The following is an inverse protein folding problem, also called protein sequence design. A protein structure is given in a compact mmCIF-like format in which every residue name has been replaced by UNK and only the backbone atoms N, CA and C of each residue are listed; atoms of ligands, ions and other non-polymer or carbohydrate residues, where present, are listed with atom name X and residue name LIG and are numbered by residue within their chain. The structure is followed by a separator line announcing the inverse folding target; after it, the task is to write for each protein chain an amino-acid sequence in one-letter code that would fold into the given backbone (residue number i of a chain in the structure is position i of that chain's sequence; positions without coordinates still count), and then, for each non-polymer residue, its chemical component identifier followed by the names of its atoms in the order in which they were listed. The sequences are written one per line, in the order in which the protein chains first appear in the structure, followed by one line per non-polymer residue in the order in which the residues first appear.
data_IF_014921856819
#
_entry.id   IF_014921856819
#
_cell.length_a   1.000
_cell.length_b   1.000
_cell.length_c   1.000
_cell.angle_alpha   90.00
_cell.angle_beta   90.00
_cell.angle_gamma   90.00
#
_symmetry.space_group_name_H-M   'P 1'
#
loop_
_entity.id
_entity.type
_entity.pdbx_description
1 polymer ?
#
# COMPACT_ATOMS: atom_id res chain seq x y z
N UNK A 1 -43.87 3.95 -11.21
CA UNK A 1 -43.84 2.73 -10.84
C UNK A 1 -43.39 2.45 -9.69
N UNK A 2 -44.12 2.08 -8.30
CA UNK A 2 -43.90 1.58 -7.03
C UNK A 2 -42.86 1.00 -6.76
N UNK A 3 -41.19 1.28 -6.34
CA UNK A 3 -40.12 0.40 -6.39
C UNK A 3 -40.38 -0.21 -5.25
N UNK A 4 -40.33 -1.44 -5.14
CA UNK A 4 -40.08 -1.97 -3.83
C UNK A 4 -39.68 -1.75 -3.12
N UNK A 5 -39.92 -1.30 -1.54
CA UNK A 5 -38.69 -0.09 -0.78
C UNK A 5 -38.16 -2.06 -0.36
N UNK A 6 -37.03 -1.55 0.48
CA UNK A 6 -36.21 -2.25 0.27
C UNK A 6 -35.44 -1.93 1.69
N UNK A 7 -34.61 -2.96 2.64
CA UNK A 7 -34.01 -2.73 3.95
C UNK A 7 -32.91 -2.34 3.62
N UNK A 8 -32.19 -1.40 4.43
CA UNK A 8 -30.79 -0.78 3.73
C UNK A 8 -29.56 -1.67 4.08
N UNK A 9 -29.98 -2.89 4.56
CA UNK A 9 -28.79 -4.03 4.57
C UNK A 9 -28.96 -4.78 3.30
N UNK A 10 -29.88 -5.48 2.73
CA UNK A 10 -30.30 -6.33 1.61
C UNK A 10 -30.45 -5.25 0.29
N UNK A 11 -30.29 -3.89 -0.12
CA UNK A 11 -29.95 -2.72 -0.39
C UNK A 11 -28.41 -2.72 -0.82
N UNK A 12 -27.61 -2.78 0.72
CA UNK A 12 -25.59 -2.79 0.32
C UNK A 12 -25.41 -4.57 0.05
N UNK A 13 -26.14 -5.54 0.53
CA UNK A 13 -25.62 -6.72 -0.06
C UNK A 13 -25.94 -6.90 -2.04
N UNK A 14 -27.11 -6.35 -2.11
CA UNK A 14 -27.18 -6.37 -3.86
C UNK A 14 -26.35 -5.10 -4.14
N UNK A 15 -25.68 -4.02 -4.13
CA UNK A 15 -25.07 -3.05 -4.12
C UNK A 15 -23.44 -3.78 -4.37
N UNK A 16 -23.17 -4.38 -3.32
CA UNK A 16 -21.98 -5.25 -3.29
C UNK A 16 -21.73 -6.86 -4.10
N UNK A 17 -22.95 -6.75 -4.40
CA UNK A 17 -22.98 -8.47 -5.78
C UNK A 17 -23.25 -7.33 -7.37
N UNK A 18 -23.54 -6.39 -7.19
CA UNK A 18 -23.37 -5.60 -8.47
C UNK A 18 -22.20 -4.98 -8.48
N UNK A 19 -21.42 -4.37 -7.57
CA UNK A 19 -19.91 -4.24 -7.85
C UNK A 19 -18.80 -5.30 -7.51
N UNK A 20 -19.39 -6.98 -7.45
CA UNK A 20 -18.01 -7.71 -7.41
C UNK A 20 -17.93 -7.97 -8.65
N UNK A 21 -18.63 -8.12 -9.87
CA UNK A 21 -18.09 -7.94 -11.54
C UNK A 21 -16.92 -7.23 -11.80
N UNK A 22 -17.19 -5.80 -10.94
CA UNK A 22 -16.28 -4.94 -11.60
C UNK A 22 -15.02 -4.38 -11.10
N UNK A 23 -15.31 -4.82 -9.45
CA UNK A 23 -14.26 -4.88 -8.20
C UNK A 23 -13.12 -5.42 -7.75
N UNK A 24 -11.75 -5.46 -7.49
CA UNK A 24 -10.60 -6.02 -7.12
C UNK A 24 -11.38 -6.68 -5.82
N UNK A 25 -11.49 -8.06 -5.13
CA UNK A 25 -12.12 -8.45 -3.55
C UNK A 25 -11.04 -7.55 -2.62
N UNK A 26 -9.97 -6.83 -2.76
CA UNK A 26 -9.56 -5.72 -1.43
C UNK A 26 -10.85 -4.54 -1.59
N UNK A 27 -11.35 -3.99 -2.84
CA UNK A 27 -11.78 -3.02 -2.50
C UNK A 27 -13.02 -3.34 -2.56
N UNK A 28 -13.53 -4.36 -2.84
CA UNK A 28 -14.87 -4.97 -1.97
C UNK A 28 -15.01 -4.82 -0.79
N UNK A 29 -14.20 -5.77 -0.28
CA UNK A 29 -13.81 -5.80 1.22
C UNK A 29 -13.91 -4.44 1.50
N UNK A 30 -13.38 -3.68 1.22
CA UNK A 30 -13.60 -2.50 1.95
C UNK A 30 -14.78 -1.44 2.04
N UNK A 31 -15.21 -1.80 0.76
CA UNK A 31 -16.67 -1.30 0.31
C UNK A 31 -17.44 -2.27 1.66
N UNK A 32 -18.21 -2.97 1.44
CA UNK A 32 -18.53 -4.10 2.79
C UNK A 32 -18.45 -3.54 4.44
N UNK A 33 -16.75 -3.24 4.41
CA UNK A 33 -16.78 -2.97 6.05
C UNK A 33 -17.45 -1.60 6.06
N UNK A 34 -16.95 -0.24 5.12
CA UNK A 34 -17.54 1.06 5.14
C UNK A 34 -18.84 0.65 5.32
N UNK A 35 -20.15 0.46 4.37
CA UNK A 35 -21.59 0.34 3.71
C UNK A 35 -21.75 -0.56 5.01
N UNK A 36 -21.38 -1.92 5.91
CA UNK A 36 -21.79 -2.08 7.22
C UNK A 36 -21.28 -1.00 8.68
N UNK A 37 -20.68 -0.36 8.51
CA UNK A 37 -20.52 0.43 9.76
C UNK A 37 -21.73 1.43 9.10
N UNK A 38 -21.96 1.49 8.10
CA UNK A 38 -23.18 2.61 7.69
C UNK A 38 -24.73 1.89 8.10
N UNK A 39 -24.31 0.93 8.03
CA UNK A 39 -26.25 -0.07 8.55
C UNK A 39 -26.19 0.01 9.79
N UNK A 40 -25.27 -0.35 11.01
CA UNK A 40 -25.12 -1.24 11.58
C UNK A 40 -25.13 0.31 12.52
N UNK A 41 -24.97 1.79 12.01
CA UNK A 41 -25.22 2.48 12.92
C UNK A 41 -26.74 3.36 12.35
N UNK A 42 -27.34 2.94 11.40
CA UNK A 42 -28.42 3.29 10.99
C UNK A 42 -29.94 2.87 11.49
N UNK A 43 -30.62 3.84 11.73
CA UNK A 43 -31.87 3.57 12.71
C UNK A 43 -33.31 3.90 11.57
N UNK A 44 -32.68 3.23 10.78
CA UNK A 44 -34.38 3.13 10.19
C UNK A 44 -34.51 1.74 9.16
N UNK A 45 -36.05 1.22 8.63
CA UNK A 45 -36.18 0.22 8.40
C UNK A 45 -35.93 0.03 7.12
N UNK A 46 -36.17 1.09 6.52
CA UNK A 46 -36.05 1.04 4.92
C UNK A 46 -35.71 2.73 4.33
N UNK A 47 -34.44 2.11 2.88
CA UNK A 47 -33.97 3.12 2.21
C UNK A 47 -34.53 4.56 1.64
N UNK A 48 -36.16 4.18 1.79
CA UNK A 48 -37.04 5.35 1.81
C UNK A 48 -37.19 6.50 2.62
N UNK A 49 -36.62 5.91 3.90
CA UNK A 49 -36.76 6.67 5.44
C UNK A 49 -34.84 7.49 4.88
N UNK A 50 -34.36 7.23 4.74
CA UNK A 50 -32.73 7.64 4.11
C UNK A 50 -33.46 8.88 3.77
N UNK A 51 -33.10 10.47 4.58
CA UNK A 51 -32.85 11.80 4.37
C UNK A 51 -31.61 12.77 3.91
N UNK A 52 -31.45 13.57 3.78
CA UNK A 52 -30.45 14.32 3.85
C UNK A 52 -29.88 14.65 5.27
N UNK A 53 -31.06 14.60 6.06
CA UNK A 53 -30.47 15.13 7.51
C UNK A 53 -29.75 13.53 8.21
N UNK A 54 -30.46 12.08 7.83
CA UNK A 54 -29.61 11.43 8.53
C UNK A 54 -28.01 11.03 7.71
N UNK A 55 -28.02 10.96 6.95
CA UNK A 55 -26.87 11.22 5.86
C UNK A 55 -25.92 12.51 6.67
N UNK A 56 -26.17 13.52 6.94
CA UNK A 56 -25.22 14.55 7.93
C UNK A 56 -24.68 14.22 8.93
N UNK A 57 -26.21 13.45 9.49
CA UNK A 57 -25.68 13.24 11.21
C UNK A 57 -25.12 11.92 10.84
N UNK A 58 -24.99 10.95 10.01
CA UNK A 58 -23.60 9.72 9.81
C UNK A 58 -22.43 10.54 10.01
N UNK A 59 -21.99 11.66 8.84
CA UNK A 59 -20.83 12.34 9.43
C UNK A 59 -20.18 12.80 10.30
N UNK A 60 -21.20 13.39 11.10
CA UNK A 60 -20.59 14.55 12.26
C UNK A 60 -20.38 13.43 13.12
N UNK A 61 -20.88 11.60 13.49
CA UNK A 61 -20.54 10.68 14.22
C UNK A 61 -19.70 10.63 14.40
N UNK A 62 -19.18 10.29 12.33
CA UNK A 62 -18.05 9.42 11.98
C UNK A 62 -16.23 9.91 12.24
N UNK A 63 -17.03 11.67 12.10
CA UNK A 63 -15.75 12.73 12.11
C UNK A 63 -14.80 12.80 13.06
N UNK A 64 -14.71 12.54 13.97
CA UNK A 64 -14.24 12.95 15.68
C UNK A 64 -13.42 11.51 16.00
N UNK A 65 -13.69 10.58 15.18
CA UNK A 65 -13.24 9.11 15.03
C UNK A 65 -12.19 8.74 13.92
N UNK A 66 -12.16 9.52 13.17
CA UNK A 66 -11.53 9.08 11.93
C UNK A 66 -10.49 10.37 11.27
N UNK A 67 -9.26 9.72 10.88
CA UNK A 67 -8.76 10.47 10.15
C UNK A 67 -9.33 11.18 8.86
N UNK A 68 -8.86 12.39 8.36
CA UNK A 68 -9.56 12.90 6.98
C UNK A 68 -9.96 12.16 5.84
N UNK A 69 -8.82 11.34 5.96
CA UNK A 69 -8.66 10.67 4.22
C UNK A 69 -9.68 9.08 4.99
N UNK A 70 -9.63 8.42 5.66
CA UNK A 70 -10.32 7.59 5.98
C UNK A 70 -12.35 7.86 6.12
N UNK A 71 -12.27 9.27 6.43
CA UNK A 71 -13.25 10.23 6.81
C UNK A 71 -13.43 9.91 5.20
N UNK A 72 -12.75 10.40 4.27
CA UNK A 72 -13.21 10.46 3.42
C UNK A 72 -13.46 9.72 2.18
N UNK A 73 -12.72 8.72 2.93
CA UNK A 73 -12.65 7.23 2.24
C UNK A 73 -14.19 6.56 2.47
N UNK A 74 -14.74 6.53 3.40
CA UNK A 74 -15.96 5.96 4.02
C UNK A 74 -17.10 6.86 2.96
N UNK A 75 -17.06 8.15 3.18
CA UNK A 75 -18.63 9.01 2.70
C UNK A 75 -18.67 9.61 1.18
N UNK A 76 -17.11 8.59 0.23
CA UNK A 76 -16.39 8.46 -0.78
C UNK A 76 -17.65 7.21 -0.88
N UNK A 77 -17.53 5.81 -0.28
CA UNK A 77 -18.30 4.58 -0.75
C UNK A 77 -19.61 4.97 -0.22
N UNK A 78 -19.71 5.94 0.73
CA UNK A 78 -21.47 5.47 0.49
C UNK A 78 -21.98 6.42 -0.27
N UNK A 79 -21.49 7.65 -0.64
CA UNK A 79 -22.26 8.32 -1.89
C UNK A 79 -22.17 7.94 -3.33
N UNK A 80 -21.33 6.37 -3.46
CA UNK A 80 -21.33 5.78 -4.94
C UNK A 80 -22.42 4.70 -4.30
N UNK A 81 -22.85 4.14 -3.16
CA UNK A 81 -23.94 3.28 -2.75
C UNK A 81 -25.02 4.52 -3.03
N UNK A 82 -25.36 5.49 -2.35
CA UNK A 82 -26.86 6.00 -2.42
C UNK A 82 -26.77 6.48 -4.30
N UNK A 83 -25.61 6.79 -4.76
CA UNK A 83 -26.22 7.26 -6.07
C UNK A 83 -26.12 5.78 -7.37
N UNK A 84 -26.06 4.87 -6.53
CA UNK A 84 -26.54 3.96 -7.13
C UNK A 84 -28.79 3.11 -6.67
N UNK A 85 -28.67 3.47 -5.05
CA UNK A 85 -29.77 3.37 -5.09
C UNK A 85 -30.88 4.17 -5.96
N UNK A 86 -30.23 5.59 -5.91
CA UNK A 86 -31.14 6.82 -6.90
C UNK A 86 -31.69 5.80 -8.31
N UNK A 87 -30.48 5.18 -8.77
CA UNK A 87 -30.99 4.48 -10.17
C UNK A 87 -32.41 3.36 -10.11
N UNK A 88 -32.27 3.02 -8.74
CA UNK A 88 -33.09 1.95 -8.71
C UNK A 88 -34.52 2.65 -8.36
N UNK A 89 -34.03 3.80 -7.78
CA UNK A 89 -35.64 4.49 -6.79
C UNK A 89 -35.66 4.30 -5.55
N UNK A 90 -34.65 4.17 -4.70
CA UNK A 90 -34.44 3.45 -3.65
C UNK A 90 -34.57 4.44 -2.49
N UNK A 91 -33.80 5.71 -3.04
CA UNK A 91 -34.27 7.19 -2.68
C UNK A 91 -34.56 8.15 -3.47
N UNK A 92 -34.34 9.14 -2.52
CA UNK A 92 -34.93 10.25 -4.20
C UNK A 92 -33.78 11.17 -4.58
N UNK A 93 -33.98 11.49 -5.78
CA UNK A 93 -32.78 11.36 -6.67
C UNK A 93 -32.18 12.57 -6.50
N UNK A 94 -30.91 12.80 -6.72
CA UNK A 94 -29.69 14.03 -5.86
C UNK A 94 -29.73 13.20 -4.44
N UNK A 95 -29.80 12.72 -3.95
CA UNK A 95 -29.45 12.31 -2.69
C UNK A 95 -28.17 12.27 -2.15
N UNK A 96 -27.36 11.49 -2.95
CA UNK A 96 -26.00 11.50 -3.29
C UNK A 96 -25.33 13.08 -2.71
N UNK A 97 -25.53 13.83 -3.53
CA UNK A 97 -24.84 15.03 -3.12
C UNK A 97 -25.10 15.84 -1.90
N UNK A 98 -26.03 15.12 -1.16
CA UNK A 98 -25.83 15.32 0.43
C UNK A 98 -24.86 14.67 1.50
N UNK A 99 -24.24 13.77 0.37
CA UNK A 99 -23.04 13.05 1.19
C UNK A 99 -21.79 14.09 0.93
N UNK A 100 -21.27 15.00 1.94
CA UNK A 100 -20.05 15.47 1.18
C UNK A 100 -19.12 15.77 2.01
N UNK A 101 -18.24 14.61 1.09
CA UNK A 101 -16.62 14.07 1.14
C UNK A 101 -16.16 15.54 2.03
N UNK A 102 -15.15 15.49 3.13
CA UNK A 102 -13.68 16.27 3.01
C UNK A 102 -12.95 16.20 1.89
N UNK A 103 -12.32 17.41 1.84
CA UNK A 103 -11.02 17.52 0.77
C UNK A 103 -10.23 16.45 0.98
N UNK A 104 -10.33 15.56 2.07
CA UNK A 104 -9.09 14.76 2.36
C UNK A 104 -7.95 15.66 3.35
N UNK A 105 -7.41 14.44 4.18
CA UNK A 105 -5.93 14.67 4.77
C UNK A 105 -4.86 15.36 4.13
N UNK A 106 -3.86 16.12 4.47
CA UNK A 106 -2.19 16.20 4.07
C UNK A 106 -2.22 15.26 4.68
N UNK A 107 -2.19 14.48 3.25
CA UNK A 107 -1.14 12.92 3.72
C UNK A 107 -0.01 13.30 4.31
N UNK A 108 0.55 12.59 5.66
CA UNK A 108 1.73 12.49 5.81
C UNK A 108 2.84 12.01 4.88
N UNK A 109 4.20 12.95 4.98
CA UNK A 109 4.72 12.74 4.03
C UNK A 109 5.95 11.77 4.10
N UNK A 110 6.00 10.97 4.64
CA UNK A 110 6.90 9.90 5.83
C UNK A 110 7.52 9.41 4.87
N UNK A 111 8.71 9.51 4.64
CA UNK A 111 9.49 9.23 3.87
C UNK A 111 10.78 8.40 4.29
N UNK A 112 11.55 6.93 3.90
CA UNK A 112 12.37 6.67 4.36
C UNK A 112 13.80 7.49 3.96
N UNK A 113 14.79 8.17 4.41
CA UNK A 113 15.38 9.14 3.94
C UNK A 113 16.88 7.69 3.63
N UNK A 114 17.60 8.06 2.75
CA UNK A 114 18.67 7.61 1.69
C UNK A 114 19.55 6.59 2.71
N UNK A 115 19.91 7.76 3.69
CA UNK A 115 21.26 7.32 4.77
C UNK A 115 20.37 6.83 5.94
N UNK A 116 19.34 6.45 6.42
CA UNK A 116 18.30 5.58 6.81
C UNK A 116 18.46 4.20 6.07
N UNK A 117 17.76 4.33 5.00
CA UNK A 117 18.21 2.74 4.41
C UNK A 117 19.50 2.14 3.91
N UNK A 118 20.57 3.26 3.74
CA UNK A 118 21.54 2.70 3.63
C UNK A 118 22.04 2.06 4.97
N UNK A 119 21.80 2.52 6.64
CA UNK A 119 21.84 1.98 7.60
C UNK A 119 21.79 0.82 7.61
N UNK A 120 20.10 0.51 7.53
CA UNK A 120 19.65 -0.64 7.99
C UNK A 120 19.86 -1.84 6.67
N UNK A 121 20.18 -1.55 5.47
CA UNK A 121 20.81 -2.53 4.75
C UNK A 121 22.07 -2.78 4.74
N UNK A 122 23.10 -2.08 4.99
CA UNK A 122 24.17 -2.39 5.45
C UNK A 122 24.40 -2.86 6.81
N UNK A 123 23.08 -2.85 7.99
CA UNK A 123 23.52 -3.62 9.14
C UNK A 123 22.68 -4.94 8.82
N UNK A 124 21.68 -5.22 7.77
CA UNK A 124 21.34 -6.80 7.49
C UNK A 124 21.99 -7.57 6.27
N UNK A 125 22.77 -6.63 5.82
CA UNK A 125 23.91 -7.16 4.95
C UNK A 125 25.11 -7.96 5.71
N UNK A 126 25.57 -7.30 6.98
CA UNK A 126 26.54 -8.00 7.54
C UNK A 126 26.22 -8.54 8.77
N UNK A 127 25.10 -8.98 9.19
CA UNK A 127 24.44 -9.91 10.69
C UNK A 127 23.57 -10.79 10.08
N UNK A 128 22.12 -10.33 9.08
CA UNK A 128 21.30 -10.85 8.53
C UNK A 128 21.36 -11.61 7.32
N UNK A 129 22.90 -11.43 6.56
CA UNK A 129 22.93 -11.87 4.95
C UNK A 129 21.90 -12.52 4.56
N UNK A 130 21.40 -12.75 3.16
CA UNK A 130 20.53 -13.89 2.58
C UNK A 130 19.76 -14.32 3.52
N UNK A 131 19.10 -13.77 4.76
CA UNK A 131 17.52 -13.94 5.42
C UNK A 131 16.56 -13.22 4.42
N UNK A 132 15.33 -13.72 4.88
CA UNK A 132 14.20 -13.39 4.66
C UNK A 132 14.01 -11.24 4.78
N UNK A 133 14.54 -11.63 5.63
CA UNK A 133 14.40 -9.74 5.77
C UNK A 133 15.04 -9.18 5.09
N UNK A 134 16.13 -9.34 5.00
CA UNK A 134 17.66 -8.41 4.26
C UNK A 134 16.91 -8.38 2.86
N UNK A 135 16.98 -9.42 2.28
CA UNK A 135 16.14 -10.04 0.92
C UNK A 135 14.70 -8.81 0.69
N UNK A 136 13.92 -9.20 1.45
CA UNK A 136 12.86 -8.61 1.15
C UNK A 136 12.98 -6.71 1.17
N UNK A 137 13.61 -6.26 2.10
CA UNK A 137 14.34 -5.03 2.49
C UNK A 137 15.10 -4.35 1.28
N UNK A 138 15.85 -5.12 1.08
CA UNK A 138 16.67 -4.96 -0.26
C UNK A 138 15.75 -4.90 -1.49
N UNK A 139 15.19 -6.34 -1.80
CA UNK A 139 14.06 -6.20 -2.77
C UNK A 139 13.67 -4.57 -3.00
N UNK A 140 12.82 -4.54 -1.68
CA UNK A 140 11.71 -3.52 -1.65
C UNK A 140 12.30 -2.10 -1.93
N UNK A 141 13.52 -1.80 -1.57
CA UNK A 141 14.60 -0.60 -1.98
C UNK A 141 14.30 -0.33 -3.58
N UNK A 142 15.39 -1.60 -3.78
CA UNK A 142 16.29 -1.16 -5.11
C UNK A 142 15.14 -1.15 -6.49
N UNK A 143 13.98 -2.09 -6.28
CA UNK A 143 12.92 -2.01 -7.18
C UNK A 143 11.81 -0.94 -7.04
N UNK A 144 11.71 -0.12 -5.73
CA UNK A 144 10.37 0.04 -5.26
C UNK A 144 9.23 -0.38 -5.39
N UNK A 145 8.91 -1.95 -5.52
CA UNK A 145 7.72 -2.15 -5.48
C UNK A 145 6.76 -2.33 -4.59
N UNK A 146 5.88 -2.24 -5.26
CA UNK A 146 4.47 -2.60 -3.75
C UNK A 146 4.64 -3.50 -3.13
N UNK A 147 4.26 -3.66 -1.68
CA UNK A 147 3.92 -4.69 -1.23
C UNK A 147 3.06 -5.65 -1.68
N UNK A 148 2.13 -5.41 -2.65
CA UNK A 148 1.36 -6.15 -3.47
C UNK A 148 2.32 -6.72 -4.39
N UNK A 149 2.44 -6.54 -5.01
CA UNK A 149 3.69 -7.11 -6.29
C UNK A 149 4.71 -7.56 -5.23
N UNK A 150 5.23 -7.23 -4.67
CA UNK A 150 7.16 -8.26 -3.87
C UNK A 150 6.19 -9.79 -3.42
N UNK A 151 4.69 -9.41 -2.57
CA UNK A 151 4.44 -10.47 -2.67
C UNK A 151 3.89 -12.03 -3.54
N UNK A 152 3.62 -11.32 -5.05
CA UNK A 152 2.84 -11.73 -5.87
C UNK A 152 3.97 -12.87 -7.07
N UNK A 153 5.15 -12.30 -6.47
CA UNK A 153 6.44 -12.99 -6.91
C UNK A 153 6.98 -14.66 -6.64
N UNK A 154 6.96 -15.21 -7.30
CA UNK A 154 6.94 -16.29 -7.73
C UNK A 154 8.72 -16.67 -7.88
N UNK A 155 8.81 -17.80 -7.56
CA UNK A 155 10.46 -18.20 -7.65
C UNK A 155 10.49 -17.91 -9.33
N UNK A 156 9.81 -18.83 -9.91
CA UNK A 156 10.20 -18.61 -11.67
C UNK A 156 10.00 -16.95 -12.13
N UNK A 157 9.47 -16.21 -11.38
CA UNK A 157 10.03 -14.71 -11.57
C UNK A 157 11.23 -13.90 -11.25
N UNK A 158 11.80 -14.79 -10.71
CA UNK A 158 13.47 -14.30 -10.31
C UNK A 158 14.34 -14.85 -11.29
N UNK A 159 14.67 -13.74 -12.20
CA UNK A 159 15.74 -13.90 -13.30
C UNK A 159 17.63 -13.68 -12.77
N UNK A 160 18.25 -14.52 -11.72
CA UNK A 160 18.93 -13.99 -11.33
C UNK A 160 19.90 -13.59 -11.97
N UNK A 161 19.85 -14.85 -12.90
CA UNK A 161 21.29 -14.82 -14.32
C UNK A 161 21.33 -13.75 -14.99
N UNK A 162 19.98 -12.98 -15.67
CA UNK A 162 19.87 -12.04 -16.74
C UNK A 162 19.42 -10.65 -15.65
N UNK A 163 19.53 -10.78 -14.11
CA UNK A 163 18.75 -9.62 -13.59
C UNK A 163 17.90 -8.75 -13.70
N UNK A 164 16.81 -9.35 -13.83
CA UNK A 164 15.93 -8.95 -13.69
C UNK A 164 14.38 -9.38 -12.85
N UNK A 165 13.80 -9.05 -12.82
CA UNK A 165 12.23 -9.64 -11.79
C UNK A 165 10.45 -10.00 -13.04
N UNK A 166 9.86 -10.57 -12.78
CA UNK A 166 8.94 -10.44 -13.76
C UNK A 166 7.75 -10.40 -12.83
N UNK A 167 7.29 -9.20 -13.02
CA UNK A 167 6.01 -8.82 -12.28
C UNK A 167 4.70 -8.98 -13.16
N UNK A 168 4.17 -9.62 -12.17
CA UNK A 168 2.49 -10.55 -13.02
C UNK A 168 1.15 -10.50 -12.18
N UNK A 169 0.25 -10.16 -13.06
CA UNK A 169 -0.72 -10.37 -12.74
C UNK A 169 -1.63 -11.51 -12.48
N UNK A 170 -2.22 -12.25 -11.19
CA UNK A 170 -2.61 -13.07 -10.99
C UNK A 170 -3.63 -12.96 -9.61
N UNK A 171 -4.90 -12.42 -10.36
CA UNK A 171 -5.59 -12.51 -8.95
C UNK A 171 -6.32 -13.74 -8.66
N UNK A 172 -6.39 -14.59 -9.81
CA UNK A 172 -7.21 -16.10 -9.96
C UNK A 172 -6.70 -16.91 -8.33
N UNK A 173 -5.70 -16.47 -8.18
CA UNK A 173 -4.86 -16.94 -7.13
C UNK A 173 -4.44 -16.24 -6.00
N UNK A 174 -5.21 -15.24 -6.00
CA UNK A 174 -5.31 -14.08 -4.72
C UNK A 174 -3.77 -13.36 -4.56
N UNK A 175 -3.48 -12.58 -5.94
CA UNK A 175 -2.01 -12.21 -5.77
C UNK A 175 -2.35 -11.00 -6.63
N UNK A 176 -3.51 -9.89 -7.00
CA UNK A 176 -3.55 -9.16 -7.67
C UNK A 176 -2.37 -8.21 -7.73
N UNK A 177 -2.30 -7.41 -8.87
CA UNK A 177 -1.64 -6.31 -8.70
C UNK A 177 -2.58 -4.85 -8.95
N UNK A 178 -1.81 -3.54 -8.29
CA UNK A 178 -2.52 -2.60 -7.71
C UNK A 178 -3.39 -1.43 -9.57
N UNK A 179 -2.97 -2.09 -10.39
CA UNK A 179 -3.29 -1.68 -11.40
C UNK A 179 -3.64 -2.70 -12.86
N UNK A 180 -4.06 -4.10 -12.03
CA UNK A 180 -4.16 -5.32 -12.75
C UNK A 180 -2.90 -5.39 -13.70
N UNK A 181 -3.58 -5.89 -15.43
CA UNK A 181 -2.73 -5.96 -16.31
C UNK A 181 -1.94 -5.08 -16.48
N UNK A 182 -2.34 -4.02 -16.38
CA UNK A 182 -1.13 -2.87 -16.86
C UNK A 182 -0.20 -2.58 -15.62
N UNK A 183 0.00 -3.27 -14.82
CA UNK A 183 0.81 -2.63 -13.52
C UNK A 183 1.72 -4.41 -13.83
N UNK A 184 1.79 -4.74 -15.01
CA UNK A 184 2.39 -5.97 -15.47
C UNK A 184 4.16 -5.48 -16.09
N UNK A 185 5.05 -6.13 -15.78
CA UNK A 185 6.47 -5.73 -16.12
C UNK A 185 7.82 -6.09 -15.50
N UNK A 186 8.83 -6.42 -16.54
CA UNK A 186 10.30 -6.56 -16.23
C UNK A 186 10.39 -5.73 -15.30
N UNK A 187 11.60 -5.69 -14.51
CA UNK A 187 12.07 -4.75 -13.39
C UNK A 187 13.41 -5.54 -13.37
N UNK A 188 14.03 -4.67 -13.66
CA UNK A 188 15.59 -5.03 -13.74
C UNK A 188 16.33 -4.35 -12.34
N UNK A 189 17.52 -6.12 -12.07
CA UNK A 189 18.21 -5.79 -10.67
C UNK A 189 19.47 -5.10 -10.83
N UNK A 190 20.27 -4.86 -10.11
CA UNK A 190 21.55 -4.42 -10.12
C UNK A 190 22.64 -6.06 -9.81
N UNK A 191 23.86 -6.12 -10.27
CA UNK A 191 24.23 -7.93 -10.38
C UNK A 191 24.12 -8.36 -8.84
N UNK A 192 24.85 -6.71 -7.64
CA UNK A 192 24.50 -7.10 -6.23
C UNK A 192 23.32 -7.27 -5.67
N UNK A 193 22.12 -7.11 -5.79
CA UNK A 193 20.67 -7.68 -5.42
C UNK A 193 20.57 -9.27 -6.24
N UNK A 194 20.88 -9.36 -7.72
CA UNK A 194 20.60 -10.37 -8.24
C UNK A 194 21.74 -11.86 -7.08
N UNK A 195 22.50 -11.67 -7.08
CA UNK A 195 23.18 -12.45 -6.16
C UNK A 195 22.87 -12.30 -4.62
N UNK A 196 22.06 -11.28 -3.84
CA UNK A 196 21.19 -11.68 -2.51
C UNK A 196 20.54 -12.27 -2.92
N UNK A 197 19.76 -12.39 -4.15
CA UNK A 197 18.21 -12.97 -4.42
C UNK A 197 18.85 -14.52 -4.77
N UNK A 198 19.90 -14.93 -5.50
CA UNK A 198 20.59 -16.04 -5.67
C UNK A 198 20.55 -16.66 -4.43
N UNK A 199 21.53 -15.83 -3.53
CA UNK A 199 21.64 -16.53 -2.19
C UNK A 199 20.76 -17.10 -1.29
N UNK A 200 19.51 -16.11 -1.56
CA UNK A 200 18.26 -16.12 -0.63
C UNK A 200 17.30 -17.59 -1.16
N UNK A 201 17.29 -17.24 -2.47
CA UNK A 201 16.29 -18.63 -3.00
C UNK A 201 17.34 -19.99 -2.72
N UNK A 202 18.25 -20.37 -2.83
CA UNK A 202 19.32 -21.89 -2.83
C UNK A 202 19.78 -22.17 -1.35
N UNK A 203 19.75 -21.18 -0.27
CA UNK A 203 20.22 -21.22 0.99
C UNK A 203 19.71 -21.24 2.38
N UNK A 204 18.55 -19.98 1.83
CA UNK A 204 17.60 -19.52 3.12
C UNK A 204 15.78 -19.44 2.59
N UNK A 205 15.45 -19.49 1.29
CA UNK A 205 14.14 -19.78 0.94
C UNK A 205 13.39 -21.02 1.86
N UNK A 206 12.42 -21.03 2.41
CA UNK A 206 11.22 -22.07 2.89
C UNK A 206 11.21 -22.83 1.64
N UNK A 207 11.47 -23.96 0.67
CA UNK A 207 10.72 -24.69 0.35
C UNK A 207 9.45 -25.02 0.56
N UNK A 208 8.56 -24.25 0.39
CA UNK A 208 7.20 -24.19 0.50
C UNK A 208 6.14 -23.70 -0.35
N UNK A 209 5.19 -24.19 -1.20
CA UNK A 209 3.48 -23.98 -2.12
C UNK A 209 2.95 -22.81 -1.20
N UNK A 210 2.33 -22.24 -1.85
CA UNK A 210 1.17 -21.53 -1.21
C UNK A 210 -0.14 -22.45 -1.55
N UNK A 211 -1.27 -21.81 -0.90
CA UNK A 211 -2.59 -22.58 -0.84
C UNK A 211 -3.36 -23.04 -2.39
N UNK A 212 -3.01 -22.19 -3.55
CA UNK A 212 -2.89 -22.04 -4.77
C UNK A 212 -2.21 -23.02 -5.55
N UNK A 213 -0.87 -24.08 -4.99
CA UNK A 213 -0.02 -24.74 -5.09
C UNK A 213 1.38 -23.45 -5.97
N UNK A 214 1.37 -22.81 -6.21
CA UNK A 214 2.49 -21.98 -6.68
C UNK A 214 3.53 -21.76 -5.73
N UNK A 215 5.14 -21.50 -6.15
CA UNK A 215 6.32 -21.73 -5.33
C UNK A 215 6.43 -19.83 -4.85
N UNK A 216 5.83 -19.55 -4.13
CA UNK A 216 6.47 -18.03 -3.53
C UNK A 216 8.11 -18.00 -3.59
N UNK A 217 8.51 -16.81 -3.60
CA UNK A 217 9.53 -16.71 -3.30
C UNK A 217 9.77 -15.76 -2.23
N UNK A 218 8.84 -15.06 -1.52
CA UNK A 218 8.73 -14.79 -0.46
C UNK A 218 7.70 -15.37 0.53
N UNK A 219 8.46 -16.64 0.97
CA UNK A 219 7.56 -17.60 1.52
C UNK A 219 7.62 -17.79 3.29
N UNK A 220 7.29 -18.94 3.58
CA UNK A 220 7.19 -18.97 5.02
C UNK A 220 6.51 -20.55 5.04
N UNK A 221 7.03 -20.63 6.52
CA UNK A 221 6.29 -22.36 7.10
C UNK A 221 4.52 -22.58 6.88
N UNK A 222 4.19 -21.43 6.70
CA UNK A 222 2.68 -21.57 5.90
C UNK A 222 2.00 -20.81 4.42
N UNK A 223 3.26 -20.77 3.62
CA UNK A 223 3.42 -20.80 2.11
C UNK A 223 3.37 -19.26 2.00
N UNK A 224 2.88 -19.20 1.14
CA UNK A 224 3.20 -17.07 0.25
C UNK A 224 2.98 -16.24 1.85
N UNK A 225 4.11 -15.17 2.40
CA UNK A 225 4.10 -14.37 3.14
C UNK A 225 2.83 -12.88 2.97
N UNK A 226 1.88 -13.18 4.15
CA UNK A 226 0.56 -12.15 4.11
C UNK A 226 1.07 -10.50 3.74
N UNK A 227 0.19 -9.47 3.29
CA UNK A 227 0.86 -8.19 3.16
C UNK A 227 0.75 -7.75 5.07
N UNK A 228 0.03 -8.29 5.52
CA UNK A 228 0.29 -8.19 7.26
C UNK A 228 1.49 -8.00 7.56
N UNK A 229 2.40 -9.21 7.30
CA UNK A 229 3.33 -9.91 8.10
C UNK A 229 4.71 -8.75 7.31
N UNK A 230 4.44 -8.73 5.83
CA UNK A 230 5.21 -7.99 5.16
C UNK A 230 5.71 -6.27 6.09
N UNK A 231 4.33 -5.70 6.29
CA UNK A 231 4.32 -4.60 6.89
C UNK A 231 4.94 -4.22 8.10
N UNK A 232 4.34 -5.87 9.07
CA UNK A 232 5.03 -5.95 10.44
C UNK A 232 6.69 -6.04 10.12
N UNK A 233 7.46 -7.05 9.47
CA UNK A 233 8.97 -7.12 9.02
C UNK A 233 9.46 -5.37 9.04
N UNK A 234 9.15 -4.66 7.75
CA UNK A 234 9.06 -2.99 7.55
C UNK A 234 9.33 -2.14 8.94
N UNK A 235 8.03 -2.67 9.61
CA UNK A 235 8.22 -1.60 10.94
C UNK A 235 9.27 -1.79 12.08
N UNK A 236 9.32 -3.14 12.12
CA UNK A 236 10.33 -3.69 12.86
C UNK A 236 11.77 -3.44 12.54
N UNK A 237 12.13 -3.71 11.56
CA UNK A 237 13.64 -3.26 10.75
C UNK A 237 13.42 -1.74 10.36
N UNK A 238 12.68 -1.02 10.42
CA UNK A 238 12.75 0.73 10.37
C UNK A 238 12.55 1.67 11.69
N UNK A 239 12.76 0.74 12.93
CA UNK A 239 13.13 0.97 14.01
C UNK A 239 15.06 1.35 14.31
N UNK A 240 15.01 2.40 14.84
CA UNK A 240 16.65 2.93 14.97
C UNK A 240 17.14 1.79 15.93
N UNK A 241 16.61 1.61 16.95
CA UNK A 241 17.40 0.85 17.81
C UNK A 241 17.72 -0.72 17.25
N UNK A 242 16.97 -0.80 16.49
CA UNK A 242 17.04 -2.71 15.98
C UNK A 242 18.38 -2.83 15.37
N UNK A 243 18.93 -1.57 15.15
CA UNK A 243 20.32 -2.01 14.23
C UNK A 243 21.56 -0.95 15.40
N UNK A 244 21.10 -1.05 16.48
CA UNK A 244 21.84 -0.27 17.57
C UNK A 244 21.94 1.20 17.74
N UNK A 245 21.11 1.92 16.64
CA UNK A 245 21.34 3.49 17.07
C UNK A 245 20.34 4.02 17.74
N UNK A 246 20.97 5.51 18.28
CA UNK A 246 20.23 5.64 19.38
C UNK A 246 18.77 6.09 19.01
N UNK A 247 18.15 6.09 20.04
CA UNK A 247 16.45 7.20 19.93
C UNK A 247 16.15 7.91 19.27
N UNK A 248 16.12 8.13 18.54
CA UNK A 248 15.73 9.92 17.87
C UNK A 248 14.95 11.02 18.99
N UNK A 249 14.04 10.22 19.66
CA UNK A 249 12.68 10.66 20.73
C UNK A 249 13.02 10.12 22.12
N UNK A 250 14.30 10.10 22.58
CA UNK A 250 14.75 10.11 23.89
C UNK A 250 14.00 8.47 24.57
N UNK A 251 13.76 7.69 23.69
CA UNK A 251 12.95 6.47 24.59
C UNK A 251 14.29 5.38 24.81
N UNK A 252 14.40 4.76 26.07
CA UNK A 252 14.88 3.96 26.85
C UNK A 252 14.42 2.16 25.80
N UNK A 253 15.07 1.44 24.78
CA UNK A 253 14.79 0.37 24.14
C UNK A 253 14.27 -0.75 25.46
N UNK A 254 14.88 -0.45 26.45
CA UNK A 254 14.06 -1.44 27.63
C UNK A 254 12.84 -1.15 28.11
N UNK A 255 12.22 -0.12 27.96
CA UNK A 255 11.34 0.31 28.34
C UNK A 255 10.36 0.39 27.27
N UNK A 256 10.67 0.17 26.26
CA UNK A 256 9.77 1.21 24.95
C UNK A 256 9.30 -0.21 24.21
N UNK A 257 7.66 -0.82 24.80
CA UNK A 257 6.97 -1.66 24.03
C UNK A 257 7.06 -1.85 22.85
N UNK A 258 7.80 -0.73 22.08
CA UNK A 258 7.90 -0.91 20.40
C UNK A 258 8.90 -1.77 20.16
N UNK A 259 9.90 -1.94 21.03
CA UNK A 259 11.45 -1.92 20.79
C UNK A 259 10.94 -3.82 22.06
N UNK A 260 10.57 -3.73 22.97
CA UNK A 260 10.76 -4.84 23.45
C UNK A 260 9.64 -6.50 22.66
N UNK A 261 8.75 -5.41 22.36
CA UNK A 261 8.12 -6.28 21.31
C UNK A 261 7.67 -6.12 20.22
N UNK A 262 8.22 -7.07 18.75
CA UNK A 262 8.10 -7.00 17.82
C UNK A 262 6.80 -6.59 16.84
N UNK A 263 5.66 -7.28 17.50
CA UNK A 263 4.51 -7.05 17.13
C UNK A 263 3.99 -5.56 17.10
N UNK A 264 4.77 -5.20 18.76
CA UNK A 264 4.38 -3.50 18.45
C UNK A 264 5.38 -2.44 17.95
N UNK A 265 6.01 -2.60 16.92
CA UNK A 265 7.33 -2.18 16.49
C UNK A 265 6.30 -0.70 15.65
N UNK A 266 4.90 -1.46 15.03
CA UNK A 266 4.35 -0.06 14.37
C UNK A 266 4.20 1.15 15.25
N UNK A 267 4.33 1.12 16.82
CA UNK A 267 3.89 2.01 17.82
C UNK A 267 5.04 2.88 17.71
N UNK A 268 6.38 2.76 17.21
CA UNK A 268 7.38 3.63 16.98
C UNK A 268 7.20 4.94 16.41
N UNK A 269 7.30 5.39 16.83
CA UNK A 269 6.99 7.11 15.96
C UNK A 269 8.19 6.90 14.59
N UNK A 270 9.36 6.46 15.02
CA UNK A 270 10.33 6.04 14.19
C UNK A 270 10.31 5.70 13.04
N UNK A 271 9.30 4.39 13.10
CA UNK A 271 8.99 2.74 12.49
C UNK A 271 8.38 3.60 10.97
N UNK A 272 8.90 3.11 9.22
CA UNK A 272 7.93 3.42 8.65
C UNK A 272 7.37 2.62 7.95
N UNK A 273 6.05 2.94 7.41
CA UNK A 273 5.23 1.83 6.35
C UNK A 273 6.33 1.21 5.15
N UNK A 274 5.80 0.48 4.54
CA UNK A 274 6.04 0.35 3.36
C UNK A 274 5.84 0.76 2.19
N UNK A 275 5.14 1.77 2.25
CA UNK A 275 5.04 3.03 1.27
C UNK A 275 6.13 3.94 1.70
N UNK A 276 6.72 4.26 2.87
CA UNK A 276 7.67 5.57 3.20
C UNK A 276 8.98 4.76 2.79
N UNK A 277 9.11 3.47 2.41
CA UNK A 277 10.29 2.77 2.03
C UNK A 277 10.40 2.98 0.59
N UNK A 278 9.27 2.80 -0.34
CA UNK A 278 9.12 2.95 -1.68
C UNK A 278 9.31 4.51 -2.13
N UNK A 279 8.61 5.44 -1.17
CA UNK A 279 8.47 6.51 -1.35
C UNK A 279 10.37 6.94 -1.01
N UNK A 280 10.95 6.72 -0.69
CA UNK A 280 12.27 6.83 -0.35
C UNK A 280 13.25 6.54 -1.22
N UNK A 281 13.18 5.40 -1.89
CA UNK A 281 13.27 4.73 -2.93
C UNK A 281 13.42 5.27 -4.07
N UNK A 282 12.19 5.86 -4.88
CA UNK A 282 11.82 6.88 -5.94
C UNK A 282 12.21 8.00 -6.09
N UNK A 283 12.61 8.60 -4.59
CA UNK A 283 12.84 10.04 -4.38
C UNK A 283 14.62 9.47 -4.98
N UNK A 284 15.18 8.90 -4.12
CA UNK A 284 16.96 8.09 -4.00
C UNK A 284 16.68 8.20 -5.46
N UNK A 285 16.13 7.48 -6.46
CA UNK A 285 16.51 7.34 -7.80
C UNK A 285 16.41 8.72 -8.70
N UNK A 286 15.63 9.88 -8.19
CA UNK A 286 15.01 10.69 -8.94
C UNK A 286 16.50 11.71 -8.31
N UNK A 287 17.11 11.73 -7.29
CA UNK A 287 17.91 12.68 -6.99
C UNK A 287 19.44 11.99 -7.25
N UNK A 288 19.12 11.04 -7.72
CA UNK A 288 20.97 10.08 -8.69
C UNK A 288 20.62 10.13 -10.17
N UNK A 289 20.05 11.26 -10.69
CA UNK A 289 19.21 11.52 -12.45
C UNK A 289 19.07 10.74 -12.87
N UNK A 290 18.28 9.44 -12.04
CA UNK A 290 17.26 8.56 -13.50
C UNK A 290 16.30 9.26 -13.41
N UNK A 291 16.38 9.07 -15.20
CA UNK A 291 15.16 9.90 -15.96
C UNK A 291 13.81 9.32 -15.24
N UNK A 292 13.12 10.59 -15.09
CA UNK A 292 11.52 10.24 -13.96
C UNK A 292 11.03 9.30 -15.10
N UNK A 293 10.82 9.51 -16.55
CA UNK A 293 10.10 8.33 -17.38
C UNK A 293 10.86 6.95 -16.79
N UNK A 294 11.59 6.63 -16.26
CA UNK A 294 12.32 4.93 -16.38
C UNK A 294 11.57 4.88 -14.84
N UNK A 295 11.92 5.94 -13.95
CA UNK A 295 11.24 5.47 -12.61
C UNK A 295 10.09 5.37 -12.00
N UNK A 296 9.25 6.05 -13.40
CA UNK A 296 7.83 6.22 -13.11
C UNK A 296 7.35 4.65 -14.19
N UNK A 297 8.00 3.85 -15.05
CA UNK A 297 7.63 2.60 -15.01
C UNK A 297 8.26 1.81 -14.26
N UNK A 298 9.34 1.81 -13.98
CA UNK A 298 9.94 0.56 -13.01
C UNK A 298 8.87 0.95 -11.84
N UNK A 299 8.33 1.63 -11.25
CA UNK A 299 7.68 1.65 -10.30
C UNK A 299 6.18 1.62 -10.45
N UNK A 300 5.49 1.65 -11.41
CA UNK A 300 4.42 1.41 -12.20
C UNK A 300 3.86 2.56 -11.24
N UNK A 301 4.08 4.01 -11.62
CA UNK A 301 3.20 4.89 -11.36
C UNK A 301 3.34 6.02 -12.44
N UNK A 302 1.93 6.91 -12.45
CA UNK A 302 1.56 7.69 -13.20
C UNK A 302 2.47 8.74 -13.27
N UNK A 303 3.21 9.46 -14.09
CA UNK A 303 3.86 10.52 -13.87
C UNK A 303 3.30 11.99 -13.30
N UNK A 304 1.80 12.16 -13.77
CA UNK A 304 1.12 13.09 -12.78
C UNK A 304 1.45 12.55 -11.02
N UNK A 305 1.04 11.40 -10.55
CA UNK A 305 1.26 10.92 -9.24
C UNK A 305 2.34 11.18 -8.71
N UNK A 306 3.54 10.59 -9.56
CA UNK A 306 5.35 10.78 -9.31
C UNK A 306 5.16 11.78 -8.77
N UNK A 307 5.62 13.25 -9.91
CA UNK A 307 5.80 14.74 -9.12
C UNK A 307 4.72 15.31 -8.12
N UNK A 308 3.54 14.61 -7.91
CA UNK A 308 3.06 14.89 -7.04
C UNK A 308 2.95 14.12 -5.40
N UNK A 309 3.71 13.05 -5.52
CA UNK A 309 3.64 12.58 -4.30
C UNK A 309 4.72 11.49 -3.85
N UNK A 310 5.44 11.38 -4.91
CA UNK A 310 6.63 11.12 -4.76
C UNK A 310 7.97 11.84 -4.83
N UNK A 311 8.24 13.13 -6.08
CA UNK A 311 9.39 13.44 -6.20
C UNK A 311 9.69 14.63 -4.90
N UNK A 312 9.53 14.60 -3.98
CA UNK A 312 10.72 15.62 -2.49
C UNK A 312 11.41 16.14 -2.83
N UNK A 313 12.05 16.34 -4.23
CA UNK A 313 13.34 17.43 -4.53
C UNK A 313 12.75 19.12 -4.10
N UNK A 314 13.75 19.46 -3.89
CA UNK A 314 13.82 20.73 -3.75
C UNK A 314 13.18 21.35 -5.08
N UNK A 315 12.85 22.69 -5.55
CA UNK A 315 12.90 23.79 -6.26
C UNK A 315 14.19 23.58 -6.72
N UNK A 316 15.43 24.16 -6.04
CA UNK A 316 16.63 23.95 -6.23
C UNK A 316 17.65 22.75 -6.84
N UNK A 317 17.13 21.77 -6.03
CA UNK A 317 17.19 20.24 -6.21
C UNK A 317 17.19 20.04 -7.94
N UNK A 318 16.08 20.11 -8.72
CA UNK A 318 15.72 19.60 -9.88
C UNK A 318 16.18 21.33 -10.60
N UNK A 319 16.77 22.07 -10.22
CA UNK A 319 17.17 23.36 -11.34
C UNK A 319 18.54 22.57 -11.32
N UNK A 320 19.74 22.22 -10.23
CA UNK A 320 20.78 21.60 -10.44
C UNK A 320 20.79 20.30 -11.38
N UNK A 321 20.19 19.64 -11.19
CA UNK A 321 19.64 18.48 -12.46
C UNK A 321 19.89 18.53 -13.56
N UNK A 322 19.09 19.93 -14.14
CA UNK A 322 18.58 20.73 -15.37
C UNK A 322 20.05 20.93 -15.44
N UNK A 323 21.07 21.82 -14.45
CA UNK A 323 21.91 22.65 -14.94
C UNK A 323 23.14 21.47 -15.87
N UNK A 324 22.97 20.29 -15.05
CA UNK A 324 23.79 18.86 -15.85
C UNK A 324 22.97 18.92 -17.15
N UNK A 325 22.28 18.81 -17.28
CA UNK A 325 21.59 18.62 -18.84
C UNK A 325 22.11 19.72 -19.99
N UNK A 326 22.03 21.23 -19.21
CA UNK A 326 22.42 22.19 -20.25
C UNK A 326 24.04 22.38 -20.23
N UNK A 327 24.88 21.90 -19.36
CA UNK A 327 26.28 22.25 -19.48
C UNK A 327 26.78 20.84 -20.29
N UNK A 328 25.92 19.94 -20.51
CA UNK A 328 26.37 18.62 -21.38
C UNK A 328 25.58 19.08 -23.23
N UNK A 329 25.25 20.22 -23.55
CA UNK A 329 24.97 20.46 -24.70
C UNK A 329 26.50 21.60 -25.25
#
# INVERSE_FOLDING_TARGET
MTVEDMKPTDAVALYLEDRAAELADLTLAGYRSRLGTFTDWLDVDMMSEITPLILKQYKAERAPELAEDSLKGQLDTLRHFIRWSETLGLVESGMHKSVVSPAGGEQRSTTLSAERADAILGYLERYERASFDHTLLTTMWHTSLRTGSLRALDVEDIHTGDGWLDVQHRPETNTPLKNGNDGERPVSISPRVADLLSEHLHHRRIDKDDDSGRTPFFTSRYGRRSATNIRMIVYRWTRPCVIGQECPVGRDPAECEAAVDNRLAGKCPESVSPHAIRRGAITHFLSEDVEPTDVSARADVSMGVLRKHYDVRTPHDKMNQRRGSFDAL
#
